data_IF_500339118763
#
_entry.id   IF_500339118763
#
_cell.length_a   1.000
_cell.length_b   1.000
_cell.length_c   1.000
_cell.angle_alpha   90.00
_cell.angle_beta   90.00
_cell.angle_gamma   90.00
#
_symmetry.space_group_name_H-M   'P 1'
#
loop_
_entity.id
_entity.type
_entity.pdbx_description
1 polymer ?
#
# COMPACT_ATOMS: atom_id res chain seq x y z
N UNK A 1 -70.55 57.03 33.58
CA UNK A 1 -69.71 55.70 34.07
C UNK A 1 -68.84 55.24 32.99
N UNK A 2 -67.85 55.91 32.71
CA UNK A 2 -66.92 55.65 31.94
C UNK A 2 -66.09 54.48 32.18
N UNK A 3 -65.79 53.24 32.02
CA UNK A 3 -64.60 52.51 31.74
C UNK A 3 -63.48 52.61 30.83
N UNK A 4 -62.70 52.97 31.24
CA UNK A 4 -61.42 53.03 30.23
C UNK A 4 -60.68 51.98 30.35
N UNK A 5 -60.67 50.82 29.48
CA UNK A 5 -59.61 50.04 29.37
C UNK A 5 -57.70 50.36 29.08
N UNK A 6 -57.21 49.99 29.58
CA UNK A 6 -56.10 50.12 29.54
C UNK A 6 -55.43 48.75 28.47
N UNK A 7 -54.96 49.27 27.39
CA UNK A 7 -54.59 48.06 26.67
C UNK A 7 -52.61 47.88 26.89
N UNK A 8 -52.54 47.16 27.65
CA UNK A 8 -50.82 46.91 28.07
C UNK A 8 -50.37 46.30 26.99
N UNK A 9 -49.15 46.82 26.31
CA UNK A 9 -48.50 46.32 24.95
C UNK A 9 -47.45 45.39 25.87
N UNK A 10 -47.47 44.41 25.68
CA UNK A 10 -46.46 43.82 26.00
C UNK A 10 -45.55 43.70 24.87
N UNK A 11 -44.47 44.62 24.93
CA UNK A 11 -43.15 44.05 24.14
C UNK A 11 -42.92 43.00 23.96
N UNK A 12 -42.39 41.77 23.25
CA UNK A 12 -42.09 40.91 22.90
C UNK A 12 -40.29 41.29 22.32
N UNK A 13 -39.40 40.93 23.32
CA UNK A 13 -37.69 41.55 23.26
C UNK A 13 -37.22 40.25 22.33
N UNK A 14 -37.27 39.90 21.20
CA UNK A 14 -36.70 38.85 20.56
C UNK A 14 -35.56 38.84 20.56
N UNK A 15 -34.46 38.24 21.57
CA UNK A 15 -32.94 37.68 22.23
C UNK A 15 -32.36 37.08 20.90
N UNK A 16 -32.26 38.08 19.26
CA UNK A 16 -31.14 37.60 18.74
C UNK A 16 -29.75 37.15 19.76
N UNK A 17 -30.21 35.47 19.54
CA UNK A 17 -29.01 34.70 19.79
C UNK A 17 -27.91 35.21 18.76
N UNK A 18 -27.08 35.80 19.04
CA UNK A 18 -26.21 35.36 17.82
C UNK A 18 -24.86 34.43 17.48
N UNK A 19 -25.25 33.93 16.69
CA UNK A 19 -24.51 33.17 16.50
C UNK A 19 -23.14 33.05 16.32
N UNK A 20 -22.38 32.38 17.13
CA UNK A 20 -20.92 33.12 17.31
C UNK A 20 -19.89 32.32 15.87
N UNK A 21 -19.51 33.59 15.58
CA UNK A 21 -18.47 32.84 14.41
C UNK A 21 -17.82 31.94 14.45
N UNK A 22 -17.91 30.60 13.49
CA UNK A 22 -17.53 29.29 14.02
C UNK A 22 -16.47 29.32 12.80
N UNK A 23 -15.02 28.45 12.61
CA UNK A 23 -14.50 27.55 11.43
C UNK A 23 -15.32 26.23 11.46
N UNK A 24 -15.44 25.49 10.22
CA UNK A 24 -16.05 24.40 9.93
C UNK A 24 -15.35 24.13 9.29
N UNK A 25 -14.05 22.62 9.35
CA UNK A 25 -13.74 22.50 8.21
C UNK A 25 -14.79 21.06 7.79
N UNK A 26 -14.02 21.27 5.79
CA UNK A 26 -14.82 20.61 4.66
C UNK A 26 -14.22 19.98 3.89
N UNK A 27 -14.59 19.54 3.03
CA UNK A 27 -13.67 18.49 1.96
C UNK A 27 -14.90 18.38 1.02
N UNK A 28 -14.01 19.06 -0.42
CA UNK A 28 -15.06 19.15 -1.65
C UNK A 28 -15.69 17.54 -1.88
N UNK A 29 -14.97 16.76 -2.68
CA UNK A 29 -15.44 15.44 -2.90
C UNK A 29 -15.42 14.83 -2.13
N UNK A 30 -15.80 14.75 -1.08
CA UNK A 30 -15.62 13.46 0.21
C UNK A 30 -14.30 13.38 1.03
N UNK A 31 -14.73 12.43 2.12
CA UNK A 31 -13.47 12.36 3.07
C UNK A 31 -12.66 10.92 2.07
N UNK A 32 -13.59 10.08 1.61
CA UNK A 32 -12.90 9.39 0.96
C UNK A 32 -12.55 8.98 -0.07
N UNK A 33 -11.40 8.60 -0.63
CA UNK A 33 -11.02 8.64 -1.91
C UNK A 33 -10.94 6.87 -1.87
N UNK A 34 -11.26 6.51 -3.27
CA UNK A 34 -11.16 5.28 -3.31
C UNK A 34 -10.21 5.12 -4.69
N UNK A 35 -9.13 4.16 -4.67
CA UNK A 35 -8.50 4.00 -5.85
C UNK A 35 -9.04 2.55 -6.32
N UNK A 36 -9.75 2.15 -5.81
CA UNK A 36 -10.02 0.87 -6.84
C UNK A 36 -8.76 -0.30 -6.30
N UNK A 37 -8.55 -0.96 -7.59
CA UNK A 37 -7.86 -2.59 -7.76
C UNK A 37 -6.44 -2.08 -7.86
N UNK A 38 -5.35 -1.69 -7.19
CA UNK A 38 -3.93 -1.75 -7.70
C UNK A 38 -2.76 -3.34 -7.87
N UNK A 39 -1.87 -3.00 -8.44
CA UNK A 39 -1.18 -3.95 -8.27
C UNK A 39 0.23 -3.45 -6.92
N UNK A 40 0.13 -4.27 -5.87
CA UNK A 40 1.45 -4.24 -4.64
C UNK A 40 2.77 -3.47 -5.61
N UNK A 41 3.48 -2.66 -4.85
CA UNK A 41 4.38 -1.98 -4.80
C UNK A 41 4.03 -0.80 -6.18
N UNK A 42 2.45 -0.08 -6.02
CA UNK A 42 2.57 0.76 -6.91
C UNK A 42 2.34 2.44 -5.62
N UNK A 43 2.54 3.26 -6.42
CA UNK A 43 2.15 4.60 -5.79
C UNK A 43 1.17 5.19 -5.87
N UNK A 44 -0.08 5.57 -4.90
CA UNK A 44 -0.89 6.53 -5.52
C UNK A 44 -0.54 7.75 -4.63
N UNK A 45 -1.00 8.57 -5.67
CA UNK A 45 -1.50 10.30 -5.51
C UNK A 45 -3.00 10.77 -5.37
N UNK A 46 -3.45 11.08 -4.48
CA UNK A 46 -4.15 12.02 -4.06
C UNK A 46 -4.69 13.40 -3.99
N UNK A 47 -5.32 14.41 -4.09
CA UNK A 47 -5.09 15.68 -3.59
C UNK A 47 -6.54 15.69 -2.70
N UNK A 48 -7.03 16.00 -1.71
CA UNK A 48 -8.24 16.39 -0.88
C UNK A 48 -8.09 17.54 -1.15
N UNK A 49 -9.42 18.52 -1.85
CA UNK A 49 -9.64 19.55 -1.73
C UNK A 49 -10.45 20.46 -0.16
N UNK A 50 -9.62 20.64 0.98
CA UNK A 50 -10.03 21.24 2.00
C UNK A 50 -10.21 22.48 1.96
N UNK A 51 -11.44 22.92 2.66
CA UNK A 51 -12.36 24.04 2.60
C UNK A 51 -12.66 24.49 3.67
N UNK A 52 -12.36 26.08 4.61
CA UNK A 52 -13.21 26.26 5.56
C UNK A 52 -14.53 26.41 4.83
N UNK A 53 -15.98 25.95 5.57
CA UNK A 53 -16.96 25.94 5.20
C UNK A 53 -17.80 27.17 6.20
N UNK A 54 -17.03 27.91 7.10
CA UNK A 54 -17.44 28.20 8.38
C UNK A 54 -17.25 30.00 8.20
N UNK A 55 -17.39 30.55 9.12
CA UNK A 55 -17.59 32.23 8.95
C UNK A 55 -16.65 32.37 10.18
N UNK A 56 -15.77 31.87 10.62
CA UNK A 56 -14.20 32.77 11.43
C UNK A 56 -13.03 31.75 10.59
N UNK A 57 -12.03 31.96 10.91
CA UNK A 57 -10.91 32.10 10.41
C UNK A 57 -10.21 30.57 10.89
N UNK A 58 -10.20 29.14 9.98
CA UNK A 58 -10.07 27.78 10.22
C UNK A 58 -8.29 27.78 10.14
N UNK A 59 -8.04 27.45 11.64
CA UNK A 59 -6.01 27.25 12.06
C UNK A 59 -6.23 25.27 11.71
N UNK A 60 -5.83 25.03 10.67
CA UNK A 60 -5.25 23.40 11.10
C UNK A 60 -4.08 23.38 11.71
N UNK A 61 -3.73 22.75 12.58
CA UNK A 61 -2.37 22.26 13.47
C UNK A 61 -1.60 21.15 13.00
N UNK A 62 -2.50 20.09 12.48
CA UNK A 62 -1.42 19.13 12.07
C UNK A 62 -2.21 18.54 11.05
N UNK A 63 -1.45 17.21 10.10
CA UNK A 63 -1.84 16.76 9.19
C UNK A 63 -1.16 15.24 9.62
N UNK A 64 -1.47 14.53 10.08
CA UNK A 64 -0.95 13.29 10.17
C UNK A 64 -1.60 11.99 9.33
N UNK A 65 -0.99 11.10 8.66
CA UNK A 65 -1.21 9.79 8.14
C UNK A 65 -0.84 8.73 9.29
N UNK A 66 -1.81 7.64 9.34
CA UNK A 66 -1.40 6.49 9.90
C UNK A 66 -0.19 5.52 10.51
N UNK A 67 0.47 5.65 9.08
CA UNK A 67 0.93 4.73 8.89
C UNK A 67 2.70 5.38 8.08
N UNK A 68 3.59 5.19 8.24
CA UNK A 68 4.78 5.81 7.27
C UNK A 68 4.69 5.37 6.04
N UNK A 69 3.52 4.10 5.09
CA UNK A 69 3.48 4.10 4.57
C UNK A 69 2.80 4.99 3.56
N UNK A 70 2.43 5.82 3.88
CA UNK A 70 1.76 7.43 3.72
C UNK A 70 2.52 8.71 3.76
N UNK A 71 2.38 9.59 3.24
CA UNK A 71 3.05 10.85 3.51
C UNK A 71 2.01 11.43 2.81
N UNK A 72 2.00 13.09 3.54
CA UNK A 72 0.91 14.08 3.11
C UNK A 72 1.62 15.80 2.95
N UNK A 73 1.23 16.14 2.04
CA UNK A 73 1.46 17.85 2.04
C UNK A 73 0.68 18.14 2.04
N UNK A 74 1.02 19.66 2.90
CA UNK A 74 -0.34 20.48 2.54
C UNK A 74 0.18 22.22 2.41
N UNK A 75 0.13 23.33 1.87
CA UNK A 75 0.97 24.15 1.30
C UNK A 75 0.47 25.51 2.56
N UNK A 76 -0.73 25.79 3.14
CA UNK A 76 -1.24 26.54 3.84
C UNK A 76 -1.72 26.15 5.16
N UNK A 77 -1.60 26.60 6.40
CA UNK A 77 -2.58 25.76 7.20
C UNK A 77 -3.73 26.67 7.93
N UNK A 78 -3.70 28.23 7.59
CA UNK A 78 -4.89 29.11 7.66
C UNK A 78 -5.71 29.47 6.46
N UNK A 79 -6.98 29.17 7.01
CA UNK A 79 -8.11 29.39 6.19
C UNK A 79 -8.80 30.40 6.20
N UNK A 80 -9.07 31.65 5.59
CA UNK A 80 -10.08 32.38 5.87
C UNK A 80 -11.39 31.89 4.96
N UNK A 81 -12.82 32.61 5.56
CA UNK A 81 -14.08 31.54 5.63
C UNK A 81 -14.10 31.53 3.62
N UNK A 82 -14.61 30.54 3.50
CA UNK A 82 -14.82 30.09 1.80
C UNK A 82 -13.43 29.70 1.04
N UNK A 83 -12.28 29.71 1.73
CA UNK A 83 -10.82 29.58 1.53
C UNK A 83 -10.72 28.13 1.17
N UNK A 84 -10.11 27.22 0.31
CA UNK A 84 -9.65 26.23 0.07
C UNK A 84 -8.18 25.85 0.00
N UNK A 85 -7.54 24.87 -0.09
CA UNK A 85 -6.90 24.15 0.26
C UNK A 85 -6.39 23.12 -0.21
N UNK A 86 -5.27 22.48 -1.16
CA UNK A 86 -4.61 21.35 -1.47
C UNK A 86 -4.10 20.25 -0.46
N UNK A 87 -4.67 19.53 0.21
CA UNK A 87 -3.26 18.26 0.62
C UNK A 87 -3.68 17.38 -0.18
N UNK A 88 -2.37 17.27 -0.62
CA UNK A 88 -1.77 16.06 -1.28
C UNK A 88 -1.75 14.80 -0.89
N UNK A 89 -1.72 13.82 -0.65
CA UNK A 89 -2.09 12.55 0.12
C UNK A 89 -0.90 10.96 -0.76
N UNK A 90 -0.02 10.87 -0.49
CA UNK A 90 0.05 9.89 -1.31
C UNK A 90 0.51 8.19 -0.26
N UNK A 91 -0.05 7.19 -1.00
CA UNK A 91 -0.05 5.79 -0.46
C UNK A 91 1.13 4.85 -1.27
N UNK A 92 2.21 4.53 -0.78
CA UNK A 92 3.10 3.33 -1.10
C UNK A 92 2.39 1.85 -0.96
N UNK A 93 2.05 0.87 -2.13
CA UNK A 93 1.10 0.20 -1.60
C UNK A 93 2.42 -1.26 -1.40
N UNK A 94 3.70 -0.84 -1.37
CA UNK A 94 4.94 -2.14 -1.38
C UNK A 94 4.42 -2.58 0.23
N UNK A 95 4.46 -4.16 -0.35
CA UNK A 95 4.25 -4.85 1.18
C UNK A 95 2.86 -4.86 1.75
N UNK A 96 1.88 -4.74 0.69
CA UNK A 96 0.49 -4.81 1.22
C UNK A 96 -0.06 -5.88 0.21
N UNK A 97 -0.82 -6.30 0.00
CA UNK A 97 -2.06 -7.67 -0.04
C UNK A 97 -3.19 -7.69 0.56
N UNK A 98 -4.20 -7.48 -0.09
CA UNK A 98 -5.85 -7.45 0.25
C UNK A 98 -6.58 -5.74 0.43
N UNK A 99 -7.65 -5.45 0.84
CA UNK A 99 -8.19 -4.54 1.09
C UNK A 99 -7.64 -3.34 1.81
N UNK A 100 -7.32 -2.58 2.35
CA UNK A 100 -6.46 -1.03 2.73
C UNK A 100 -7.41 -0.26 2.78
N UNK A 101 -7.30 0.18 4.18
CA UNK A 101 -7.79 1.83 4.36
C UNK A 101 -6.29 2.77 5.14
N UNK A 102 -6.29 4.13 4.60
CA UNK A 102 -4.79 4.37 5.26
C UNK A 102 -5.63 5.84 5.78
N UNK A 103 -6.00 5.74 6.52
CA UNK A 103 -6.84 6.94 7.22
C UNK A 103 -5.81 8.27 7.89
N UNK A 104 -5.88 9.71 7.56
CA UNK A 104 -5.55 10.51 7.68
C UNK A 104 -5.86 11.81 8.28
N UNK A 105 -5.54 11.89 9.62
CA UNK A 105 -5.68 12.65 10.47
C UNK A 105 -5.07 14.32 10.17
N UNK A 106 -6.73 15.24 10.00
CA UNK A 106 -6.43 16.90 9.61
C UNK A 106 -6.86 17.24 11.33
N UNK A 107 -6.17 17.57 12.11
CA UNK A 107 -6.03 18.92 13.29
C UNK A 107 -6.52 19.75 13.31
N UNK A 108 -7.72 20.59 13.45
CA UNK A 108 -7.88 22.36 13.89
C UNK A 108 -8.37 22.57 14.45
N UNK A 109 -9.11 24.27 14.78
CA UNK A 109 -9.58 24.81 15.81
C UNK A 109 -11.09 24.51 15.36
N UNK A 110 -11.73 23.82 14.41
CA UNK A 110 -13.11 23.37 14.29
C UNK A 110 -13.37 22.58 15.88
N UNK A 111 -14.54 23.58 16.10
CA UNK A 111 -15.23 22.70 17.77
C UNK A 111 -16.49 21.82 17.34
N UNK A 112 -16.50 21.74 16.15
CA UNK A 112 -17.80 20.69 16.16
C UNK A 112 -16.58 19.34 15.85
N UNK A 113 -15.92 19.25 15.02
CA UNK A 113 -15.20 18.56 14.31
C UNK A 113 -13.23 18.70 14.45
N UNK A 114 -12.64 18.54 15.68
CA UNK A 114 -11.24 19.22 15.55
C UNK A 114 -10.77 18.25 15.16
N UNK A 115 -10.99 16.84 14.94
CA UNK A 115 -10.00 16.20 14.03
C UNK A 115 -10.81 15.44 12.96
N UNK A 116 -10.58 15.95 11.77
CA UNK A 116 -11.43 15.44 10.69
C UNK A 116 -10.53 14.66 10.05
N UNK A 117 -11.29 13.29 9.29
CA UNK A 117 -10.66 12.00 9.08
C UNK A 117 -10.81 12.03 7.42
N UNK A 118 -10.10 11.90 6.70
CA UNK A 118 -9.57 11.45 5.20
C UNK A 118 -9.14 10.38 5.15
N UNK A 119 -9.65 9.02 4.05
CA UNK A 119 -9.14 7.85 3.90
C UNK A 119 -8.91 7.46 2.46
N UNK A 120 -7.54 7.06 2.53
CA UNK A 120 -7.66 6.21 1.17
C UNK A 120 -7.71 4.94 1.01
N UNK A 121 -8.58 4.63 0.57
CA UNK A 121 -9.31 2.82 0.58
C UNK A 121 -9.45 2.39 -0.76
N UNK A 122 -9.43 0.87 -0.70
CA UNK A 122 -8.58 0.52 -1.96
C UNK A 122 -8.46 -0.91 -1.86
N UNK A 123 -8.28 -2.02 -2.94
CA UNK A 123 -7.59 -3.16 -3.22
C UNK A 123 -6.26 -3.24 -3.56
N UNK A 124 -5.12 -3.75 -2.76
CA UNK A 124 -3.82 -3.97 -3.08
C UNK A 124 -3.66 -5.48 -3.66
N UNK A 125 -3.43 -5.66 -5.23
CA UNK A 125 -3.46 -7.41 -5.26
C UNK A 125 -2.22 -7.10 -5.35
N UNK A 126 -1.87 -8.68 -4.85
CA UNK A 126 -0.52 -9.25 -4.69
C UNK A 126 0.00 -9.53 -5.71
N UNK A 127 1.24 -9.09 -6.35
CA UNK A 127 1.98 -10.18 -7.53
C UNK A 127 2.20 -11.56 -7.06
N UNK A 128 2.15 -11.69 -6.40
CA UNK A 128 2.87 -13.26 -5.60
C UNK A 128 1.55 -14.87 -6.28
N UNK A 129 1.98 -15.13 -7.44
CA UNK A 129 1.18 -16.24 -7.11
C UNK A 129 1.66 -17.77 -6.36
N UNK A 130 0.38 -18.44 -6.30
CA UNK A 130 0.44 -19.62 -5.42
C UNK A 130 1.37 -19.98 -5.57
N UNK A 131 2.34 -20.85 -6.68
CA UNK A 131 3.69 -20.94 -6.92
C UNK A 131 4.84 -20.02 -6.80
N UNK A 132 4.25 -18.36 -6.44
CA UNK A 132 5.38 -18.35 -5.70
C UNK A 132 6.21 -18.24 -4.51
N UNK A 133 7.84 -17.75 -4.25
CA UNK A 133 8.03 -18.12 -3.24
C UNK A 133 8.82 -16.62 -2.77
N UNK A 134 8.56 -15.61 -2.10
CA UNK A 134 9.55 -14.62 -1.45
C UNK A 134 11.10 -14.53 -1.37
N UNK A 135 12.03 -13.93 -1.91
CA UNK A 135 12.98 -13.78 -1.43
C UNK A 135 13.25 -13.88 -0.28
N UNK A 136 12.79 -13.49 1.06
CA UNK A 136 12.72 -13.14 2.49
C UNK A 136 12.69 -14.34 3.41
N UNK A 137 11.97 -15.67 2.41
CA UNK A 137 11.34 -16.36 3.09
C UNK A 137 12.32 -17.30 3.14
N UNK A 138 13.04 -17.85 1.85
CA UNK A 138 14.35 -18.27 2.22
C UNK A 138 15.31 -18.93 3.20
N UNK A 139 15.24 -17.99 3.82
CA UNK A 139 16.58 -17.99 5.43
C UNK A 139 15.55 -19.07 6.06
N UNK A 140 14.33 -19.44 5.93
CA UNK A 140 13.75 -20.53 7.39
C UNK A 140 13.17 -21.16 6.71
N UNK A 141 13.96 -22.09 5.75
CA UNK A 141 13.06 -23.02 4.93
C UNK A 141 14.16 -24.35 4.67
N UNK A 142 13.59 -25.48 4.44
CA UNK A 142 14.63 -26.35 4.31
C UNK A 142 14.21 -26.84 2.67
N UNK A 143 15.06 -26.73 1.40
CA UNK A 143 14.28 -26.76 0.31
C UNK A 143 15.98 -27.17 -0.78
N UNK A 144 15.05 -28.02 -1.87
CA UNK A 144 16.58 -27.61 -2.95
C UNK A 144 16.22 -26.80 -3.95
N UNK A 145 17.26 -25.65 -3.80
CA UNK A 145 17.62 -24.93 -4.91
C UNK A 145 17.79 -25.30 -6.03
N UNK A 146 17.05 -24.69 -7.44
CA UNK A 146 17.78 -25.67 -8.41
C UNK A 146 17.66 -23.90 -9.67
N UNK A 147 18.86 -23.82 -10.04
CA UNK A 147 19.21 -22.70 -11.02
C UNK A 147 18.65 -22.89 -12.44
N UNK A 148 18.04 -22.49 -13.05
CA UNK A 148 17.63 -22.80 -14.47
C UNK A 148 18.23 -21.90 -15.51
N UNK A 149 19.39 -21.52 -15.32
CA UNK A 149 20.45 -20.48 -16.33
C UNK A 149 21.36 -21.68 -17.11
N UNK A 150 22.06 -21.18 -18.41
CA UNK A 150 22.77 -21.73 -18.22
C UNK A 150 24.11 -21.92 -17.56
N UNK A 151 24.60 -23.40 -18.02
CA UNK A 151 26.05 -23.19 -16.96
C UNK A 151 27.27 -22.35 -16.80
N UNK A 152 27.15 -21.26 -17.98
CA UNK A 152 28.29 -20.09 -17.87
C UNK A 152 27.48 -19.08 -17.48
N UNK A 153 26.39 -18.96 -17.37
CA UNK A 153 25.70 -17.95 -16.21
C UNK A 153 25.29 -18.32 -15.02
N UNK A 154 25.56 -19.88 -14.68
CA UNK A 154 25.79 -20.04 -13.74
C UNK A 154 27.05 -20.02 -12.59
N UNK A 155 28.46 -20.52 -13.57
CA UNK A 155 29.62 -20.57 -13.32
C UNK A 155 29.99 -19.21 -12.76
N UNK A 156 29.34 -17.97 -13.48
CA UNK A 156 29.11 -16.63 -13.40
C UNK A 156 28.99 -15.90 -11.87
N UNK A 157 28.17 -16.40 -11.63
CA UNK A 157 27.40 -15.77 -10.10
C UNK A 157 25.98 -16.48 -9.67
N UNK A 158 25.78 -17.56 -8.71
CA UNK A 158 24.95 -18.31 -8.33
C UNK A 158 24.68 -18.06 -6.88
N UNK A 159 23.34 -18.74 -6.38
CA UNK A 159 23.06 -18.49 -5.22
C UNK A 159 23.72 -19.48 -4.47
N UNK A 160 23.94 -19.39 -3.34
CA UNK A 160 24.89 -20.38 -2.09
C UNK A 160 23.90 -21.83 -2.31
N UNK A 161 24.44 -22.96 -2.75
CA UNK A 161 23.92 -23.92 -2.41
C UNK A 161 22.84 -24.23 -3.91
N UNK A 162 22.84 -23.42 -4.44
CA UNK A 162 21.73 -24.15 -6.07
C UNK A 162 22.41 -25.00 -6.87
N UNK A 163 21.71 -25.98 -7.79
CA UNK A 163 22.24 -26.86 -8.46
C UNK A 163 21.67 -26.50 -9.57
N UNK A 164 22.86 -26.31 -10.39
CA UNK A 164 22.37 -25.58 -12.50
C UNK A 164 21.89 -27.15 -12.88
N UNK A 165 20.64 -26.79 -13.09
CA UNK A 165 20.04 -27.36 -13.95
C UNK A 165 19.23 -27.04 -15.03
N UNK A 166 19.76 -26.58 -16.39
CA UNK A 166 19.43 -25.56 -17.38
C UNK A 166 18.03 -25.65 -17.71
N UNK A 167 16.96 -25.04 -17.81
CA UNK A 167 15.73 -25.28 -18.49
C UNK A 167 15.35 -26.60 -18.80
N UNK A 168 16.20 -25.88 -20.36
CA UNK A 168 15.87 -27.07 -22.01
C UNK A 168 16.26 -28.96 -21.24
N UNK A 169 16.62 -28.88 -19.87
CA UNK A 169 17.17 -30.10 -19.54
C UNK A 169 16.35 -30.48 -18.21
N UNK A 170 15.27 -29.81 -17.86
CA UNK A 170 14.82 -29.57 -16.35
C UNK A 170 13.85 -31.11 -16.73
N UNK A 171 13.12 -31.38 -17.95
CA UNK A 171 12.58 -32.65 -18.53
C UNK A 171 12.66 -33.81 -17.91
N UNK A 172 14.40 -34.08 -17.99
CA UNK A 172 14.87 -35.04 -17.74
C UNK A 172 15.14 -35.14 -16.10
N UNK A 173 14.78 -34.49 -15.22
CA UNK A 173 14.66 -34.18 -13.98
C UNK A 173 13.31 -34.83 -12.97
N UNK A 174 12.40 -34.87 -13.90
CA UNK A 174 11.18 -35.17 -13.21
C UNK A 174 10.82 -36.21 -12.71
N UNK A 175 11.84 -37.55 -12.95
CA UNK A 175 11.63 -38.88 -12.35
C UNK A 175 12.02 -38.99 -11.17
N UNK A 176 13.49 -37.99 -11.27
CA UNK A 176 14.58 -38.08 -10.47
C UNK A 176 14.27 -37.66 -8.80
N UNK A 177 13.30 -36.77 -8.75
CA UNK A 177 13.14 -36.49 -7.25
C UNK A 177 11.41 -36.71 -6.91
N UNK A 178 11.65 -36.59 -5.44
CA UNK A 178 9.92 -37.22 -4.68
C UNK A 178 9.39 -36.06 -5.23
N UNK A 179 7.84 -36.64 -5.43
CA UNK A 179 6.85 -35.36 -5.58
C UNK A 179 6.29 -35.12 -4.45
N UNK A 180 7.16 -35.65 -3.08
CA UNK A 180 6.12 -35.03 -1.39
C UNK A 180 7.55 -35.16 -0.53
N UNK A 181 7.40 -34.18 -0.07
CA UNK A 181 8.30 -34.35 1.05
C UNK A 181 9.54 -33.06 0.91
N UNK A 182 9.50 -32.69 -0.10
CA UNK A 182 11.17 -31.96 -0.91
C UNK A 182 9.98 -30.46 -1.33
N UNK A 183 10.14 -29.41 -0.89
CA UNK A 183 10.38 -27.96 -1.19
C UNK A 183 11.57 -27.44 -2.24
N UNK A 184 11.17 -28.19 -3.72
CA UNK A 184 11.69 -27.37 -4.62
C UNK A 184 11.48 -25.52 -4.73
N UNK A 185 12.34 -25.50 -5.23
CA UNK A 185 12.64 -23.86 -5.64
C UNK A 185 13.64 -23.61 -7.36
N UNK A 186 12.54 -22.91 -8.02
CA UNK A 186 13.14 -23.12 -9.05
C UNK A 186 13.46 -21.14 -8.81
N UNK A 187 15.02 -21.09 -9.85
CA UNK A 187 15.20 -19.54 -10.10
C UNK A 187 15.86 -19.48 -11.81
N UNK A 188 15.77 -17.90 -11.93
CA UNK A 188 16.94 -18.17 -13.02
C UNK A 188 16.91 -16.10 -12.93
N UNK A 189 16.86 -15.69 -14.26
CA UNK A 189 17.51 -14.46 -13.96
C UNK A 189 16.23 -13.18 -13.18
N UNK A 190 15.23 -13.42 -14.66
CA UNK A 190 14.22 -12.55 -13.54
C UNK A 190 12.91 -12.93 -13.42
N UNK A 191 13.08 -14.46 -13.08
CA UNK A 191 11.30 -15.08 -12.45
C UNK A 191 10.29 -16.21 -13.96
N UNK A 192 11.14 -15.61 -15.08
CA UNK A 192 10.32 -15.91 -16.17
C UNK A 192 10.30 -17.83 -16.61
N UNK A 193 11.68 -17.89 -16.51
CA UNK A 193 11.71 -19.60 -16.93
C UNK A 193 11.21 -20.45 -15.24
N UNK A 194 11.63 -19.91 -14.22
CA UNK A 194 11.09 -20.23 -12.92
C UNK A 194 9.73 -20.54 -12.92
N UNK A 195 8.60 -19.16 -13.31
CA UNK A 195 7.41 -19.27 -13.15
C UNK A 195 7.02 -21.06 -13.65
N UNK A 196 7.26 -20.69 -14.85
CA UNK A 196 7.42 -21.91 -16.02
C UNK A 196 7.45 -23.57 -15.65
N UNK A 197 8.41 -23.49 -14.57
CA UNK A 197 8.98 -24.31 -14.61
C UNK A 197 7.93 -25.33 -13.24
N UNK A 198 7.79 -23.99 -12.55
CA UNK A 198 7.19 -24.23 -11.53
C UNK A 198 5.67 -24.94 -11.61
N UNK A 199 4.85 -23.44 -12.47
CA UNK A 199 3.26 -24.23 -12.73
C UNK A 199 3.68 -25.72 -13.53
N UNK A 200 4.40 -26.18 -14.47
CA UNK A 200 4.57 -27.34 -15.29
C UNK A 200 5.07 -28.49 -13.93
N UNK A 201 5.86 -28.32 -13.41
CA UNK A 201 5.94 -29.23 -11.91
C UNK A 201 4.87 -29.41 -11.48
N UNK A 202 4.00 -28.29 -10.96
CA UNK A 202 2.72 -28.83 -9.84
C UNK A 202 1.88 -29.45 -11.16
N UNK A 203 1.89 -29.14 -12.25
CA UNK A 203 0.79 -30.03 -13.02
C UNK A 203 0.99 -31.62 -13.30
N UNK A 204 2.23 -31.78 -12.84
CA UNK A 204 3.03 -33.11 -13.03
C UNK A 204 2.68 -33.85 -11.49
N UNK A 205 2.04 -33.26 -10.36
CA UNK A 205 2.13 -33.49 -9.13
C UNK A 205 2.75 -33.10 -8.08
N UNK A 206 4.08 -32.51 -8.54
CA UNK A 206 4.92 -31.64 -7.15
C UNK A 206 4.72 -30.92 -6.38
N UNK A 207 3.78 -30.88 -5.89
CA UNK A 207 2.86 -29.69 -5.57
C UNK A 207 3.31 -28.58 -4.09
N UNK A 208 4.83 -28.88 -3.53
CA UNK A 208 5.75 -28.04 -3.57
C UNK A 208 6.88 -27.52 -4.11
N UNK A 209 6.62 -27.63 -5.15
CA UNK A 209 7.37 -26.77 -6.76
C UNK A 209 7.35 -25.31 -6.29
N UNK A 210 8.19 -24.50 -6.39
CA UNK A 210 7.86 -22.98 -6.28
C UNK A 210 9.18 -22.73 -6.96
N UNK A 211 8.73 -21.51 -7.77
CA UNK A 211 9.40 -20.26 -8.53
C UNK A 211 9.67 -19.13 -7.16
N UNK A 212 11.05 -18.64 -7.53
CA UNK A 212 11.50 -17.39 -6.58
C UNK A 212 10.93 -16.32 -7.33
N UNK A 213 10.23 -15.73 -6.45
CA UNK A 213 9.90 -14.27 -7.30
C UNK A 213 10.62 -13.29 -7.93
N UNK A 214 10.72 -13.10 -9.12
CA UNK A 214 11.87 -11.98 -9.41
C UNK A 214 13.05 -12.60 -9.88
N UNK A 215 13.19 -13.98 -9.69
CA UNK A 215 14.54 -14.63 -9.87
C UNK A 215 16.12 -13.92 -8.97
N UNK A 216 17.27 -13.69 -9.52
CA UNK A 216 18.53 -12.98 -9.21
C UNK A 216 18.16 -11.42 -9.04
N UNK A 217 17.16 -11.11 -9.79
CA UNK A 217 16.93 -9.53 -10.22
C UNK A 217 16.22 -9.11 -8.63
N UNK A 218 15.43 -9.79 -8.25
CA UNK A 218 14.85 -9.05 -6.94
C UNK A 218 15.74 -9.64 -6.25
N UNK A 219 16.47 -11.05 -5.70
CA UNK A 219 17.30 -10.94 -4.69
C UNK A 219 18.30 -10.35 -4.55
N UNK A 220 19.08 -9.70 -5.84
CA UNK A 220 20.10 -8.69 -6.09
C UNK A 220 19.73 -7.37 -5.42
N UNK A 221 18.13 -7.06 -5.60
CA UNK A 221 17.34 -5.94 -4.95
C UNK A 221 17.77 -5.77 -3.84
N UNK A 222 17.01 -6.94 -3.05
CA UNK A 222 16.67 -7.14 -1.85
C UNK A 222 18.22 -7.64 -1.28
N UNK A 223 19.10 -8.22 -1.29
CA UNK A 223 20.42 -8.42 -0.34
C UNK A 223 21.66 -8.37 -1.02
N UNK A 224 21.26 -7.33 -2.56
CA UNK A 224 22.97 -7.30 -3.04
C UNK A 224 24.12 -8.69 -3.00
N UNK A 225 25.01 -8.65 -3.26
CA UNK A 225 25.77 -9.83 -3.24
C UNK A 225 25.50 -10.98 -2.56
N UNK A 226 24.87 -10.82 -1.36
CA UNK A 226 24.55 -11.51 0.07
C UNK A 226 24.06 -13.17 -1.19
N UNK A 227 24.87 -14.27 -0.38
CA UNK A 227 24.56 -15.68 -0.52
C UNK A 227 25.19 -15.92 -2.08
N UNK A 228 25.16 -14.79 -3.03
CA UNK A 228 26.15 -14.91 -4.30
C UNK A 228 27.36 -15.53 -4.40
N UNK A 229 27.40 -16.72 -4.60
CA UNK A 229 28.79 -17.46 -5.53
C UNK A 229 29.37 -16.88 -6.43
N UNK A 230 30.38 -15.88 -6.63
CA UNK A 230 30.80 -15.80 -8.32
C UNK A 230 31.92 -16.63 -8.73
N UNK A 231 32.49 -16.90 -9.71
CA UNK A 231 33.30 -17.15 -10.06
C UNK A 231 34.60 -16.88 -9.54
N UNK A 232 34.95 -17.35 -8.70
CA UNK A 232 36.77 -17.49 -8.35
C UNK A 232 37.28 -17.16 -9.58
N UNK A 233 38.17 -15.85 -9.55
CA UNK A 233 38.98 -15.55 -10.53
C UNK A 233 40.35 -16.62 -10.74
#
# INVERSE_FOLDING_TARGET
>A
MNRSFALALFGLAALAVGALAAPQIGVVDGPSYDFGTIPAATVITHDYILTNAGDATLEISRVQAACGCTTTTLDKMSLEPGESVTLTAQFNSTGFKSAVDKPIYVYSNDPITPTFLLHLVGIVQSLLQPYHIPVDELDYLYYLLIDLRTPEAYAASHLFGALNVPFAQLGQWVDRLPKEGVLVIFYDQDGSLSDQAAQAWQNLGYVEAKSLFGGLDEWTKAYESKYLLDATP
#
